data_IF_058914784610
#
_entry.id   IF_058914784610
#
_cell.length_a   1.000
_cell.length_b   1.000
_cell.length_c   1.000
_cell.angle_alpha   90.00
_cell.angle_beta   90.00
_cell.angle_gamma   90.00
#
_symmetry.space_group_name_H-M   'P 1'
#
loop_
_entity.id
_entity.type
_entity.pdbx_description
1 polymer ?
#
# COMPACT_ATOMS: atom_id res chain seq x y z
N UNK A 1 -4.42 16.58 10.79
CA UNK A 1 -3.56 15.98 9.78
C UNK A 1 -2.77 15.17 10.82
N UNK A 2 -2.55 13.61 10.24
CA UNK A 2 -1.71 12.81 11.36
C UNK A 2 -0.26 11.87 11.05
N UNK A 3 0.33 12.85 9.94
CA UNK A 3 1.71 12.39 9.83
C UNK A 3 2.76 13.49 10.53
N UNK A 4 2.40 14.37 11.34
CA UNK A 4 3.46 14.95 12.59
C UNK A 4 3.43 14.31 13.27
N UNK A 5 2.58 13.58 13.86
CA UNK A 5 2.46 12.59 15.29
C UNK A 5 3.14 11.22 15.45
N UNK A 6 3.70 10.42 13.65
CA UNK A 6 4.74 9.61 13.43
C UNK A 6 5.68 9.33 13.41
N UNK A 7 6.52 8.92 14.15
CA UNK A 7 8.09 8.88 14.67
C UNK A 7 8.98 8.23 13.42
N UNK A 8 8.37 7.07 13.05
CA UNK A 8 8.21 6.24 11.89
C UNK A 8 7.50 6.26 10.36
N UNK A 9 7.95 6.61 9.19
CA UNK A 9 6.80 6.12 8.54
C UNK A 9 7.73 4.91 7.71
N UNK A 10 6.76 3.76 7.68
CA UNK A 10 7.08 2.62 6.93
C UNK A 10 6.61 2.58 5.19
N UNK A 11 7.34 3.06 4.32
CA UNK A 11 6.55 3.03 3.07
C UNK A 11 6.97 1.67 1.88
N UNK A 12 5.63 1.24 1.90
CA UNK A 12 5.53 -0.21 1.20
C UNK A 12 5.48 -0.25 -0.88
N UNK A 13 6.77 0.50 -0.93
CA UNK A 13 7.13 0.48 -2.37
C UNK A 13 7.26 -0.39 -3.16
N UNK A 14 5.81 -1.90 -3.05
CA UNK A 14 6.36 -3.02 -4.11
C UNK A 14 5.54 -3.16 -5.47
N UNK A 15 6.31 -3.71 -6.16
CA UNK A 15 5.81 -4.07 -7.84
C UNK A 15 4.59 -4.02 -7.95
N UNK A 16 4.16 -3.24 -8.95
CA UNK A 16 2.97 -2.62 -9.20
C UNK A 16 2.28 -4.11 -9.60
N UNK A 17 2.70 -5.39 -10.32
CA UNK A 17 2.22 -6.27 -10.80
C UNK A 17 2.06 -6.90 -9.77
N UNK A 18 2.13 -7.18 -8.50
CA UNK A 18 1.51 -7.68 -7.32
C UNK A 18 0.24 -7.21 -7.05
N UNK A 19 -0.13 -5.53 -6.84
CA UNK A 19 -0.93 -5.04 -6.43
C UNK A 19 -1.60 -5.38 -7.60
N UNK A 20 -2.00 -4.28 -8.19
CA UNK A 20 -2.42 -5.24 -9.84
C UNK A 20 -2.96 -6.42 -10.04
N UNK A 21 -2.05 -7.46 -9.67
CA UNK A 21 -2.95 -8.89 -9.60
C UNK A 21 -3.89 -9.18 -8.82
N UNK A 22 -3.12 -8.61 -7.47
CA UNK A 22 -4.24 -8.92 -6.26
C UNK A 22 -5.29 -8.40 -6.19
N UNK A 23 -5.53 -7.31 -6.69
CA UNK A 23 -6.62 -6.32 -6.85
C UNK A 23 -8.02 -6.60 -7.67
N UNK A 24 -6.68 -7.53 -9.27
CA UNK A 24 -8.02 -7.91 -10.08
C UNK A 24 -7.99 -9.39 -9.40
N UNK A 25 -7.28 -10.01 -8.96
CA UNK A 25 -7.50 -11.45 -8.23
C UNK A 25 -9.11 -11.42 -7.46
N UNK A 26 -8.26 -10.30 -6.56
CA UNK A 26 -9.92 -9.93 -5.30
C UNK A 26 -11.28 -9.49 -6.07
N UNK A 27 -11.18 -8.95 -7.45
CA UNK A 27 -12.03 -8.61 -8.17
C UNK A 27 -12.52 -9.48 -8.53
N UNK A 28 -12.37 -10.56 -9.16
CA UNK A 28 -13.12 -11.61 -9.50
C UNK A 28 -13.70 -12.68 -8.58
N UNK A 29 -12.63 -12.85 -7.70
CA UNK A 29 -13.31 -13.48 -6.49
C UNK A 29 -14.18 -13.09 -5.90
N UNK A 30 -14.75 -11.78 -5.43
CA UNK A 30 -15.23 -11.26 -4.37
C UNK A 30 -16.68 -10.35 -5.89
N UNK A 31 -16.74 -10.82 -6.75
CA UNK A 31 -17.53 -10.22 -7.72
C UNK A 31 -18.62 -9.96 -7.71
N UNK A 32 -19.53 -9.54 -7.00
CA UNK A 32 -21.22 -9.59 -6.67
C UNK A 32 -21.32 -10.19 -4.96
N UNK A 33 -20.19 -9.93 -4.03
CA UNK A 33 -20.17 -10.24 -2.98
C UNK A 33 -19.80 -8.74 -2.14
N UNK A 34 -20.65 -8.62 -0.72
CA UNK A 34 -20.01 -7.49 -0.17
C UNK A 34 -19.12 -8.42 0.62
N UNK A 35 -18.00 -7.90 0.83
CA UNK A 35 -16.76 -7.92 1.24
C UNK A 35 -17.41 -8.30 2.88
N UNK A 36 -16.39 -8.61 4.02
CA UNK A 36 -17.63 -9.32 4.98
C UNK A 36 -16.66 -8.10 6.21
N UNK A 37 -15.82 -7.50 5.68
CA UNK A 37 -15.28 -6.54 6.04
C UNK A 37 -15.72 -4.97 5.88
N UNK A 38 -16.70 -5.17 4.98
CA UNK A 38 -17.25 -4.25 4.26
C UNK A 38 -18.64 -3.81 5.22
N UNK A 39 -18.87 -2.68 5.29
CA UNK A 39 -20.63 -2.16 5.78
C UNK A 39 -21.43 -3.16 4.81
N UNK A 40 -22.87 -3.67 5.16
CA UNK A 40 -23.82 -4.20 4.86
C UNK A 40 -24.76 -3.27 3.77
N UNK A 41 -24.96 -3.48 2.22
CA UNK A 41 -24.55 -3.09 1.20
C UNK A 41 -24.23 -2.19 0.50
N UNK A 42 -22.44 -2.39 0.60
CA UNK A 42 -21.35 -1.66 -0.34
C UNK A 42 -21.07 -2.77 -1.31
N UNK A 43 -21.92 -2.99 -2.05
CA UNK A 43 -21.58 -3.67 -3.65
C UNK A 43 -20.42 -3.07 -4.44
N UNK A 44 -19.65 -3.93 -4.16
CA UNK A 44 -18.10 -3.77 -4.98
C UNK A 44 -18.17 -3.52 -6.35
N UNK A 45 -18.38 -1.90 -6.32
CA UNK A 45 -18.65 -1.20 -7.99
C UNK A 45 -17.11 -1.36 -8.78
N UNK A 46 -17.31 -2.60 -9.38
CA UNK A 46 -16.18 -2.40 -10.67
C UNK A 46 -15.82 -1.08 -11.49
N UNK A 47 -15.36 -0.13 -11.37
CA UNK A 47 -14.90 0.39 -11.88
C UNK A 47 -13.44 0.55 -13.18
N UNK A 48 -13.84 0.76 -13.93
CA UNK A 48 -12.87 0.42 -15.37
C UNK A 48 -11.74 1.85 -14.99
N UNK A 49 -12.21 3.00 -13.94
CA UNK A 49 -11.64 4.00 -14.04
C UNK A 49 -10.77 4.08 -13.03
N UNK A 50 -10.98 2.87 -11.82
CA UNK A 50 -10.30 2.53 -10.64
C UNK A 50 -9.52 1.76 -11.38
N UNK A 51 -9.17 0.56 -11.74
CA UNK A 51 -8.10 0.15 -12.79
C UNK A 51 -7.46 0.93 -13.22
N UNK A 52 -7.57 1.88 -14.16
CA UNK A 52 -6.56 2.94 -14.90
C UNK A 52 -5.82 3.64 -13.65
N UNK A 53 -6.70 3.84 -12.76
CA UNK A 53 -6.07 5.31 -11.76
C UNK A 53 -4.88 4.42 -10.77
N UNK A 54 -5.01 2.85 -10.58
CA UNK A 54 -4.11 2.13 -10.13
C UNK A 54 -2.88 1.64 -10.97
N UNK A 55 -3.06 1.93 -12.51
CA UNK A 55 -2.48 1.38 -13.63
C UNK A 55 -1.40 2.50 -14.16
N UNK A 56 -1.90 3.88 -13.40
CA UNK A 56 -1.52 5.32 -14.43
C UNK A 56 -0.25 5.37 -12.72
N UNK A 57 -0.70 5.15 -11.40
CA UNK A 57 -0.24 5.28 -10.07
C UNK A 57 1.52 5.17 -10.24
N UNK A 58 2.17 4.36 -10.72
CA UNK A 58 3.91 4.82 -10.53
C UNK A 58 4.09 5.86 -11.56
N UNK A 59 3.69 6.50 -12.65
CA UNK A 59 4.01 7.10 -13.38
C UNK A 59 3.85 8.69 -12.90
N UNK A 60 2.40 8.72 -11.71
CA UNK A 60 2.20 9.79 -11.39
C UNK A 60 2.35 10.29 -9.98
N UNK A 61 1.79 9.42 -9.12
CA UNK A 61 1.49 9.44 -7.61
C UNK A 61 3.18 8.64 -6.93
N UNK A 62 4.04 7.68 -7.53
CA UNK A 62 4.97 7.20 -6.74
C UNK A 62 6.01 8.53 -6.80
N UNK A 63 6.58 9.43 -7.65
CA UNK A 63 7.63 10.11 -7.79
C UNK A 63 7.45 11.12 -6.72
N UNK A 64 5.87 11.48 -6.70
CA UNK A 64 5.31 12.51 -5.59
C UNK A 64 5.58 12.64 -3.97
N UNK A 65 5.03 10.60 -4.27
CA UNK A 65 5.23 10.71 -2.74
C UNK A 65 6.92 10.14 -2.28
N UNK A 66 7.63 9.88 -3.25
CA UNK A 66 9.08 9.70 -2.98
C UNK A 66 9.37 11.18 -2.26
N UNK A 67 9.36 12.41 -3.13
CA UNK A 67 9.94 13.60 -3.47
C UNK A 67 9.06 13.77 -1.56
N UNK A 68 8.21 13.38 -1.33
CA UNK A 68 7.61 14.28 0.16
C UNK A 68 8.47 13.02 1.24
N UNK A 69 8.53 12.07 1.03
CA UNK A 69 9.25 11.20 1.99
C UNK A 69 10.83 11.56 1.80
N UNK A 70 11.37 12.01 0.75
CA UNK A 70 13.00 12.86 1.18
C UNK A 70 12.95 14.04 1.75
N UNK A 71 11.88 15.19 1.68
CA UNK A 71 11.75 16.04 2.36
C UNK A 71 11.73 15.84 4.25
N UNK A 72 11.21 14.68 4.58
CA UNK A 72 10.73 13.95 5.74
C UNK A 72 11.45 13.34 6.54
N UNK A 73 12.97 13.24 5.42
CA UNK A 73 14.05 11.87 6.12
C UNK A 73 15.16 12.99 6.89
N UNK A 74 15.21 14.27 7.05
CA UNK A 74 15.70 14.96 7.88
C UNK A 74 15.23 15.11 9.21
N UNK A 75 13.20 14.44 9.24
CA UNK A 75 12.82 14.98 11.00
C UNK A 75 12.09 13.62 10.89
N UNK A 76 11.94 12.75 10.42
CA UNK A 76 11.84 11.05 10.83
C UNK A 76 12.55 9.99 10.20
N UNK A 77 12.14 8.64 10.55
CA UNK A 77 12.52 7.52 10.56
C UNK A 77 11.93 6.94 9.27
N UNK A 78 12.36 6.73 8.08
CA UNK A 78 11.48 6.45 7.05
C UNK A 78 12.26 5.30 6.74
N UNK A 79 11.75 4.18 6.43
CA UNK A 79 12.12 2.56 5.72
C UNK A 79 11.08 2.40 4.71
N UNK A 80 11.86 1.91 3.83
CA UNK A 80 11.39 1.75 2.55
C UNK A 80 11.33 0.36 2.19
N UNK A 81 10.11 -0.47 1.69
CA UNK A 81 10.26 -1.82 1.40
C UNK A 81 9.71 -1.76 0.28
N UNK A 82 10.71 -2.84 -0.82
CA UNK A 82 10.41 -2.94 -2.39
C UNK A 82 10.23 -3.61 -2.37
N UNK A 83 10.49 -5.16 -1.51
CA UNK A 83 9.87 -6.41 -1.57
C UNK A 83 9.23 -6.82 -0.78
N UNK A 84 8.75 -8.44 -1.15
CA UNK A 84 7.90 -8.99 -0.36
C UNK A 84 8.83 -9.77 0.91
N UNK A 85 10.08 -10.21 0.02
CA UNK A 85 11.40 -10.92 1.00
C UNK A 85 11.60 -9.41 2.01
N UNK A 86 12.02 -8.38 1.47
CA UNK A 86 12.29 -7.55 2.35
C UNK A 86 11.47 -6.56 3.66
N UNK A 87 9.62 -7.27 3.40
CA UNK A 87 8.76 -7.03 3.82
C UNK A 87 8.74 -7.83 5.56
N UNK A 88 8.88 -9.58 4.59
CA UNK A 88 9.35 -10.51 6.06
C UNK A 88 10.35 -10.61 6.62
N UNK A 89 11.67 -10.35 6.11
CA UNK A 89 12.49 -9.71 6.47
C UNK A 89 12.33 -8.22 7.74
N UNK A 90 11.70 -7.28 7.37
CA UNK A 90 11.23 -6.36 8.47
C UNK A 90 10.72 -6.79 9.83
N UNK A 91 9.30 -7.55 9.55
CA UNK A 91 8.50 -8.23 10.33
C UNK A 91 9.19 -8.71 11.21
N UNK A 92 10.22 -10.05 10.52
CA UNK A 92 10.75 -10.88 11.56
C UNK A 92 12.15 -9.72 12.48
N UNK A 93 12.46 -9.16 11.86
CA UNK A 93 13.24 -8.61 12.67
C UNK A 93 12.29 -7.52 14.00
N UNK A 94 11.16 -7.39 13.40
CA UNK A 94 10.84 -6.30 14.75
C UNK A 94 10.37 -7.37 15.86
N UNK A 95 9.66 -8.84 15.33
CA UNK A 95 8.98 -9.40 16.33
C UNK A 95 10.08 -10.27 16.78
N UNK A 96 11.40 -10.21 16.88
CA UNK A 96 12.96 -10.38 17.67
C UNK A 96 13.17 -9.21 18.19
N UNK A 97 12.68 -8.21 18.25
CA UNK A 97 13.60 -7.13 18.58
C UNK A 97 12.21 -6.76 20.25
N UNK A 98 11.28 -7.47 20.11
CA UNK A 98 10.07 -6.91 20.86
C UNK A 98 9.25 -8.47 21.10
N UNK A 99 9.99 -9.14 22.23
CA UNK A 99 9.49 -10.60 22.54
C UNK A 99 8.37 -10.53 23.03
#
# INVERSE_FOLDING_TARGET
MRLPAADTIIFLDLPMTVWTYRVLKRMLSDHGQTRPDMGSGCEERFDPKFLKSVWDYPKSQRPVIRQHLHKLESEKDIIILRSRAEVRRFVANQLEANP
#
